data_IF_469480563480
#
_entry.id   IF_469480563480
#
_cell.length_a   1.000
_cell.length_b   1.000
_cell.length_c   1.000
_cell.angle_alpha   90.00
_cell.angle_beta   90.00
_cell.angle_gamma   90.00
#
_symmetry.space_group_name_H-M   'P 1'
#
loop_
_entity.id
_entity.type
_entity.pdbx_description
1 polymer ?
#
# COMPACT_ATOMS: atom_id res chain seq x y z
N UNK A 1 -51.18 -6.26 14.30
CA UNK A 1 -50.80 -7.98 15.00
C UNK A 1 -49.31 -8.18 14.48
N UNK A 2 -48.47 -7.64 15.75
CA UNK A 2 -47.40 -7.48 15.72
C UNK A 2 -47.21 -7.49 17.79
N UNK A 3 -46.47 -8.82 18.07
CA UNK A 3 -45.94 -8.89 19.35
C UNK A 3 -46.74 -9.98 20.04
N UNK A 4 -45.94 -11.04 19.89
CA UNK A 4 -46.10 -12.02 20.91
C UNK A 4 -44.99 -13.25 21.02
N UNK A 5 -44.04 -13.43 20.45
CA UNK A 5 -43.07 -14.31 19.80
C UNK A 5 -41.91 -13.93 20.56
N UNK A 6 -41.24 -13.48 21.41
CA UNK A 6 -40.07 -12.67 21.87
C UNK A 6 -39.69 -13.39 23.24
N UNK A 7 -40.96 -13.57 23.99
CA UNK A 7 -40.85 -13.74 25.98
C UNK A 7 -40.27 -14.92 26.06
N UNK A 8 -40.94 -16.52 25.35
CA UNK A 8 -40.72 -17.46 25.81
C UNK A 8 -39.69 -18.00 25.69
N UNK A 9 -38.42 -17.67 25.15
CA UNK A 9 -37.44 -18.55 24.45
C UNK A 9 -36.08 -18.18 25.87
N UNK A 10 -36.25 -17.34 26.65
CA UNK A 10 -35.44 -17.10 27.28
C UNK A 10 -35.25 -17.23 29.02
N UNK A 11 -36.80 -17.98 29.09
CA UNK A 11 -37.37 -18.30 30.31
C UNK A 11 -36.77 -19.81 30.47
N UNK A 12 -36.79 -20.81 29.28
CA UNK A 12 -36.03 -21.88 29.56
C UNK A 12 -34.87 -22.10 29.81
N UNK A 13 -33.89 -20.92 29.39
CA UNK A 13 -32.12 -20.92 29.41
C UNK A 13 -32.14 -20.49 31.05
N UNK A 14 -33.19 -19.67 31.69
CA UNK A 14 -32.62 -19.96 33.09
C UNK A 14 -33.50 -20.64 34.14
N UNK A 15 -33.89 -21.71 33.56
CA UNK A 15 -34.70 -23.09 35.00
C UNK A 15 -33.65 -24.00 34.49
N UNK A 16 -33.09 -24.40 33.30
CA UNK A 16 -31.67 -25.37 34.25
C UNK A 16 -30.78 -24.89 34.75
N UNK A 17 -30.41 -23.91 35.46
CA UNK A 17 -29.68 -23.22 36.39
C UNK A 17 -29.91 -23.55 37.24
N UNK A 18 -31.16 -24.24 37.94
CA UNK A 18 -31.32 -24.65 39.09
C UNK A 18 -31.71 -26.12 39.67
N UNK A 19 -30.84 -27.08 40.05
CA UNK A 19 -31.26 -28.28 40.28
C UNK A 19 -29.69 -29.15 40.17
N UNK A 20 -28.92 -28.71 41.17
CA UNK A 20 -28.40 -29.77 42.11
C UNK A 20 -27.21 -29.20 43.25
N UNK A 21 -27.26 -28.54 43.84
CA UNK A 21 -26.59 -28.26 45.21
C UNK A 21 -26.28 -29.39 45.46
N UNK A 22 -24.90 -30.12 44.56
CA UNK A 22 -24.16 -30.89 45.08
C UNK A 22 -22.79 -29.37 46.19
N UNK A 23 -22.27 -29.46 47.55
CA UNK A 23 -22.05 -28.83 48.13
C UNK A 23 -20.83 -29.21 48.46
N UNK A 24 -19.80 -29.59 47.16
CA UNK A 24 -18.59 -29.30 46.99
C UNK A 24 -18.11 -27.58 47.08
N UNK A 25 -17.72 -27.60 48.22
CA UNK A 25 -17.16 -26.56 49.14
C UNK A 25 -15.42 -26.17 47.96
N UNK A 26 -15.89 -25.31 46.96
CA UNK A 26 -15.05 -24.58 45.74
C UNK A 26 -14.08 -24.04 46.50
N UNK A 27 -13.31 -24.80 48.12
CA UNK A 27 -12.10 -24.57 48.08
C UNK A 27 -11.53 -23.95 46.75
N UNK A 28 -11.56 -22.23 47.19
CA UNK A 28 -10.48 -21.51 46.25
C UNK A 28 -9.14 -22.21 47.09
N UNK A 29 -8.36 -23.25 46.63
CA UNK A 29 -6.91 -23.71 46.95
C UNK A 29 -6.27 -22.24 46.49
N UNK A 30 -5.51 -21.57 47.10
CA UNK A 30 -5.22 -20.24 47.16
C UNK A 30 -4.54 -20.48 45.64
N UNK A 31 -4.60 -20.32 44.45
CA UNK A 31 -3.60 -20.56 43.29
C UNK A 31 -2.36 -20.13 43.79
N UNK A 32 -1.69 -21.75 43.47
CA UNK A 32 -0.05 -21.42 43.85
C UNK A 32 0.04 -19.61 42.82
N UNK A 33 0.36 -18.78 43.75
CA UNK A 33 1.49 -17.50 42.87
C UNK A 33 2.66 -18.02 42.41
N UNK A 34 2.76 -17.52 41.10
CA UNK A 34 4.17 -17.54 40.11
C UNK A 34 5.03 -17.72 41.15
N UNK A 35 5.81 -18.26 41.63
CA UNK A 35 6.97 -18.07 42.66
C UNK A 35 7.81 -16.67 42.37
N UNK A 36 7.98 -15.87 42.45
CA UNK A 36 8.72 -14.49 42.26
C UNK A 36 9.85 -14.68 43.13
N UNK A 37 10.90 -14.93 42.54
CA UNK A 37 12.28 -15.58 43.56
C UNK A 37 12.45 -13.87 44.47
N UNK A 38 12.70 -13.86 45.66
CA UNK A 38 12.72 -12.78 46.63
C UNK A 38 14.11 -12.41 45.57
N UNK A 39 13.84 -10.68 45.66
CA UNK A 39 14.70 -9.90 44.73
C UNK A 39 14.74 -9.10 43.92
N UNK A 40 13.65 -10.11 42.97
CA UNK A 40 13.25 -9.85 41.66
C UNK A 40 12.18 -9.49 41.42
N UNK A 41 11.68 -8.55 42.42
CA UNK A 41 9.77 -8.56 42.27
C UNK A 41 10.13 -7.39 41.49
N UNK A 42 11.14 -6.11 41.23
CA UNK A 42 10.91 -5.02 40.38
C UNK A 42 10.70 -5.54 38.90
N UNK A 43 11.74 -6.54 38.70
CA UNK A 43 12.07 -6.88 36.95
C UNK A 43 10.62 -7.79 36.64
N UNK A 44 9.57 -8.17 37.91
CA UNK A 44 8.24 -9.30 37.22
C UNK A 44 7.33 -7.96 37.56
N UNK A 45 7.46 -6.82 38.06
CA UNK A 45 6.50 -5.40 38.07
C UNK A 45 6.68 -4.57 36.73
N UNK A 46 7.81 -4.71 36.42
CA UNK A 46 8.51 -3.81 35.07
C UNK A 46 7.83 -4.92 33.56
N UNK A 47 7.69 -6.14 33.68
CA UNK A 47 7.48 -6.89 33.10
C UNK A 47 6.03 -7.07 32.64
N UNK A 48 5.02 -6.96 34.08
CA UNK A 48 3.44 -6.73 33.89
C UNK A 48 3.05 -5.79 33.16
N UNK A 49 3.83 -4.68 34.19
CA UNK A 49 3.97 -3.22 33.08
C UNK A 49 3.78 -2.84 31.68
N UNK A 50 4.91 -3.50 31.25
CA UNK A 50 4.86 -3.18 30.12
C UNK A 50 3.84 -4.17 29.21
N UNK A 51 3.51 -5.23 29.34
CA UNK A 51 2.37 -6.02 28.95
C UNK A 51 1.10 -5.16 28.63
N UNK A 52 0.84 -4.69 29.67
CA UNK A 52 -0.30 -4.00 30.13
C UNK A 52 0.20 -2.71 29.10
N UNK A 53 0.95 -1.59 29.29
CA UNK A 53 0.92 -0.88 28.48
C UNK A 53 1.01 -1.36 26.93
N UNK A 54 1.83 -1.88 26.62
CA UNK A 54 1.75 -2.40 25.01
C UNK A 54 1.01 -2.68 24.57
N UNK A 55 -0.46 -3.19 25.48
CA UNK A 55 -1.89 -3.58 24.65
C UNK A 55 -2.50 -2.35 24.46
N UNK A 56 -2.68 -1.60 25.48
CA UNK A 56 -3.38 -0.34 25.28
C UNK A 56 -2.50 0.32 24.32
N UNK A 57 -1.18 0.48 24.32
CA UNK A 57 -0.18 1.36 23.09
C UNK A 57 -0.93 0.73 21.86
N UNK A 58 -0.74 -0.94 21.67
CA UNK A 58 -1.04 -1.21 20.61
C UNK A 58 -2.75 -0.79 19.82
N UNK A 59 -3.31 -1.01 20.67
CA UNK A 59 -4.72 -0.75 20.10
C UNK A 59 -5.26 0.67 19.76
N UNK A 60 -4.14 1.19 20.59
CA UNK A 60 -4.53 3.12 20.00
C UNK A 60 -4.22 3.37 19.01
N UNK A 61 -2.97 2.76 18.82
CA UNK A 61 -2.19 3.02 17.76
C UNK A 61 -2.77 2.72 16.35
N UNK A 62 -3.11 1.46 16.32
CA UNK A 62 -4.01 1.23 15.01
C UNK A 62 -5.01 1.64 15.21
N UNK A 63 -6.06 1.99 16.38
CA UNK A 63 -7.54 2.97 15.71
C UNK A 63 -7.06 4.07 15.16
N UNK A 64 -5.90 4.72 16.19
CA UNK A 64 -5.65 6.60 15.11
C UNK A 64 -5.02 6.00 13.98
N UNK A 65 -4.41 4.91 13.79
CA UNK A 65 -3.54 5.16 12.40
C UNK A 65 -5.03 4.88 11.34
N UNK A 66 -5.91 4.05 11.70
CA UNK A 66 -7.13 3.79 10.61
C UNK A 66 -8.00 4.92 10.31
N UNK A 67 -8.16 6.03 10.99
CA UNK A 67 -8.29 7.20 11.60
C UNK A 67 -7.86 8.17 11.06
N UNK A 68 -6.10 7.71 10.00
CA UNK A 68 -5.63 8.93 10.01
C UNK A 68 -5.09 9.98 10.74
N UNK A 69 -4.93 9.82 12.13
CA UNK A 69 -4.75 10.85 13.38
C UNK A 69 -3.06 10.38 13.44
N UNK A 70 -2.04 10.80 12.19
CA UNK A 70 -1.06 10.07 12.20
C UNK A 70 0.01 10.46 13.49
N UNK A 71 -0.29 11.75 13.95
CA UNK A 71 0.89 12.07 15.03
C UNK A 71 0.47 10.92 16.70
N UNK A 72 -0.51 11.10 16.74
CA UNK A 72 -1.41 10.23 17.81
C UNK A 72 -1.05 8.78 18.22
N UNK A 73 -1.49 8.01 16.53
CA UNK A 73 -0.76 6.79 16.14
C UNK A 73 0.50 6.56 15.89
N UNK A 74 1.74 7.68 15.81
CA UNK A 74 3.16 7.24 15.45
C UNK A 74 3.29 7.17 17.42
N UNK A 75 3.19 8.39 17.88
CA UNK A 75 3.48 8.22 19.90
C UNK A 75 3.11 6.63 20.07
N UNK A 76 2.02 6.73 19.92
CA UNK A 76 1.23 5.03 20.60
C UNK A 76 2.29 4.15 20.28
N UNK A 77 2.36 4.20 18.32
CA UNK A 77 3.20 3.00 18.02
C UNK A 77 4.43 2.69 18.32
N UNK A 78 5.42 4.13 18.94
CA UNK A 78 6.66 4.13 19.27
C UNK A 78 6.71 3.84 20.92
N UNK A 79 5.67 4.08 21.33
CA UNK A 79 5.67 3.42 22.67
C UNK A 79 4.91 1.78 22.64
N UNK A 80 4.70 1.23 21.89
CA UNK A 80 4.38 0.21 21.72
C UNK A 80 5.45 -0.52 21.01
N UNK A 81 6.47 -0.32 20.38
CA UNK A 81 7.25 -0.55 20.10
C UNK A 81 8.54 -1.22 21.25
N UNK A 82 8.73 0.51 22.09
CA UNK A 82 9.50 0.15 23.11
C UNK A 82 9.01 -0.56 24.33
N UNK A 83 7.87 -0.83 24.18
CA UNK A 83 7.58 -2.01 25.74
C UNK A 83 7.53 -3.10 24.86
N UNK A 84 7.65 -3.45 24.01
CA UNK A 84 7.89 -5.08 23.14
C UNK A 84 9.01 -5.15 22.95
N UNK A 85 9.65 -4.77 23.22
CA UNK A 85 11.34 -4.75 23.14
C UNK A 85 11.83 -5.46 24.70
N UNK A 86 11.21 -4.52 25.96
CA UNK A 86 11.02 -5.02 26.83
C UNK A 86 10.38 -6.45 27.28
N UNK A 87 9.55 -6.62 26.58
CA UNK A 87 8.22 -7.87 26.57
C UNK A 87 9.67 -8.72 25.71
N UNK A 88 10.37 -8.68 25.22
CA UNK A 88 11.01 -9.83 24.35
C UNK A 88 12.07 -9.78 25.50
N UNK A 89 12.88 -8.92 26.21
CA UNK A 89 13.89 -9.36 26.96
C UNK A 89 13.69 -9.43 28.58
N UNK A 90 12.56 -9.40 28.79
CA UNK A 90 11.71 -10.49 30.13
C UNK A 90 10.80 -11.71 29.61
N UNK A 91 10.60 -12.16 28.27
CA UNK A 91 10.00 -13.19 28.19
C UNK A 91 9.87 -14.57 28.78
N UNK A 92 11.44 -14.77 29.54
CA UNK A 92 11.96 -15.59 30.41
C UNK A 92 11.24 -15.88 31.72
N UNK A 93 10.81 -14.65 32.51
CA UNK A 93 10.59 -14.31 33.38
C UNK A 93 9.07 -15.26 33.69
N UNK A 94 8.37 -15.82 34.53
CA UNK A 94 7.81 -16.87 34.76
C UNK A 94 7.14 -18.30 34.19
N UNK A 95 8.35 -18.40 33.38
CA UNK A 95 9.02 -20.03 32.66
C UNK A 95 8.82 -20.73 34.08
N UNK A 96 8.13 -21.77 34.12
CA UNK A 96 7.99 -22.67 35.83
C UNK A 96 9.63 -23.27 35.43
N UNK A 97 10.12 -22.84 36.83
CA UNK A 97 11.57 -23.62 36.74
C UNK A 97 11.94 -24.94 37.04
N UNK A 98 10.67 -25.54 37.58
CA UNK A 98 10.66 -26.72 38.47
C UNK A 98 9.72 -27.73 38.16
N UNK A 99 9.70 -28.21 37.07
CA UNK A 99 8.74 -29.44 36.40
C UNK A 99 7.28 -29.80 36.84
N UNK A 100 6.77 -28.45 37.58
CA UNK A 100 5.66 -28.38 38.28
C UNK A 100 4.50 -27.15 37.53
N UNK A 101 3.74 -27.46 36.42
CA UNK A 101 3.05 -26.64 35.39
C UNK A 101 1.86 -26.17 36.16
N UNK A 102 2.67 -24.42 36.72
CA UNK A 102 1.85 -23.65 37.43
C UNK A 102 0.03 -23.66 36.72
N UNK A 103 -0.61 -23.22 37.90
CA UNK A 103 -2.18 -23.45 37.34
C UNK A 103 -2.53 -22.35 36.32
N UNK A 104 -1.72 -21.36 36.49
CA UNK A 104 -1.84 -20.46 35.23
C UNK A 104 -1.30 -20.37 34.16
N UNK A 105 -0.31 -21.14 33.63
CA UNK A 105 -0.16 -22.24 32.49
C UNK A 105 -0.53 -23.41 31.75
N UNK A 106 -1.45 -23.89 33.35
CA UNK A 106 -2.58 -24.56 32.80
C UNK A 106 -3.82 -24.13 32.15
N UNK A 107 -3.95 -22.89 33.03
CA UNK A 107 -4.94 -22.00 32.45
C UNK A 107 -4.57 -21.54 31.26
N UNK A 108 -3.48 -21.29 30.43
CA UNK A 108 -2.97 -20.47 29.38
C UNK A 108 -3.31 -21.43 28.40
N UNK A 109 -2.86 -23.20 28.51
CA UNK A 109 -2.69 -24.08 27.83
C UNK A 109 -4.23 -24.44 27.90
N UNK A 110 -5.54 -24.69 28.25
CA UNK A 110 -6.45 -24.77 28.38
C UNK A 110 -7.31 -23.51 27.91
N UNK A 111 -7.07 -22.53 27.90
CA UNK A 111 -7.39 -21.27 27.09
C UNK A 111 -7.40 -21.42 25.67
N UNK A 112 -6.32 -22.05 25.09
CA UNK A 112 -6.33 -22.07 23.97
C UNK A 112 -6.88 -23.72 23.43
N UNK A 113 -7.79 -24.32 23.11
CA UNK A 113 -8.27 -25.77 22.42
C UNK A 113 -8.24 -25.57 21.29
N UNK A 114 -7.34 -26.29 20.40
CA UNK A 114 -7.14 -26.62 19.06
C UNK A 114 -8.55 -27.55 18.67
N UNK A 115 -9.02 -28.15 19.20
CA UNK A 115 -10.26 -29.09 19.12
C UNK A 115 -11.65 -28.06 18.99
N UNK A 116 -11.49 -26.68 19.69
CA UNK A 116 -12.60 -25.90 19.62
C UNK A 116 -13.39 -25.71 18.01
N UNK A 117 -12.73 -25.79 16.78
CA UNK A 117 -13.54 -26.18 16.27
C UNK A 117 -14.44 -27.21 15.90
N UNK A 118 -14.04 -28.32 16.21
CA UNK A 118 -15.14 -29.86 16.19
C UNK A 118 -16.63 -29.36 16.91
N UNK A 119 -17.05 -27.93 17.72
CA UNK A 119 -18.15 -27.56 18.11
C UNK A 119 -18.89 -27.12 17.08
N UNK A 120 -18.06 -26.37 15.95
CA UNK A 120 -18.39 -25.53 15.11
C UNK A 120 -19.06 -26.63 14.01
N UNK A 121 -20.09 -26.79 13.75
CA UNK A 121 -21.46 -27.11 12.61
C UNK A 121 -20.05 -26.51 10.98
N UNK A 122 -18.54 -27.15 10.67
CA UNK A 122 -18.30 -26.20 9.66
C UNK A 122 -17.96 -27.34 9.02
N UNK A 123 -18.50 -27.19 7.18
CA UNK A 123 -18.33 -28.16 6.27
C UNK A 123 -17.34 -28.60 5.71
N UNK A 124 -15.96 -27.50 6.15
CA UNK A 124 -14.52 -28.29 5.78
C UNK A 124 -13.89 -28.81 6.88
N UNK A 125 -12.82 -29.62 6.40
CA UNK A 125 -12.29 -30.54 7.79
C UNK A 125 -11.64 -29.49 9.07
N UNK A 126 -11.80 -29.97 10.08
CA UNK A 126 -10.66 -29.83 10.66
C UNK A 126 -9.48 -29.06 10.68
N UNK A 127 -9.35 -28.18 10.82
CA UNK A 127 -8.01 -27.39 10.54
C UNK A 127 -6.67 -27.25 11.79
N UNK A 128 -5.81 -28.22 11.92
CA UNK A 128 -4.87 -27.80 13.36
C UNK A 128 -4.12 -26.81 13.44
N UNK A 129 -4.69 -25.95 14.08
CA UNK A 129 -4.10 -24.56 14.54
C UNK A 129 -2.61 -25.04 15.10
N UNK A 130 -1.25 -24.80 14.15
CA UNK A 130 -0.07 -24.69 14.72
C UNK A 130 0.29 -23.40 15.57
N UNK A 131 0.42 -23.74 17.02
CA UNK A 131 0.66 -22.36 17.98
C UNK A 131 2.03 -22.04 17.40
N UNK A 132 2.49 -20.81 16.80
CA UNK A 132 3.66 -20.35 16.82
C UNK A 132 4.64 -20.02 18.06
N UNK A 133 5.74 -20.01 17.84
CA UNK A 133 6.57 -19.85 19.00
C UNK A 133 6.28 -18.51 19.97
N UNK A 134 7.06 -18.18 20.89
CA UNK A 134 6.14 -17.05 21.90
C UNK A 134 7.95 -16.07 20.79
N UNK A 135 8.65 -16.72 20.66
CA UNK A 135 9.63 -15.66 20.01
C UNK A 135 9.60 -15.13 18.94
N UNK A 136 8.97 -15.99 18.01
CA UNK A 136 8.34 -15.77 16.56
C UNK A 136 7.70 -14.82 16.65
N UNK A 137 6.34 -14.83 17.71
CA UNK A 137 5.24 -14.04 17.58
C UNK A 137 5.83 -12.90 18.15
N UNK A 138 7.20 -12.56 19.03
CA UNK A 138 7.70 -11.33 19.55
C UNK A 138 8.11 -10.65 17.80
N UNK A 139 9.00 -11.72 17.48
CA UNK A 139 9.57 -10.92 15.96
C UNK A 139 8.82 -10.49 14.92
N UNK A 140 7.34 -11.24 14.66
CA UNK A 140 6.39 -11.22 13.95
C UNK A 140 5.79 -9.26 14.59
N UNK A 141 6.14 -9.25 15.61
CA UNK A 141 5.12 -7.86 16.10
C UNK A 141 5.62 -7.10 16.13
N UNK A 142 7.39 -7.28 16.12
CA UNK A 142 8.03 -5.89 16.18
C UNK A 142 8.57 -5.64 14.76
N UNK A 143 8.52 -6.15 13.27
CA UNK A 143 8.30 -6.66 12.12
C UNK A 143 7.23 -5.36 12.07
N UNK A 144 5.75 -5.86 12.24
CA UNK A 144 4.30 -5.36 11.96
C UNK A 144 4.53 -4.02 13.12
N UNK A 145 5.28 -3.44 13.96
CA UNK A 145 5.21 -2.44 14.32
C UNK A 145 5.96 -1.58 13.60
N UNK A 146 7.33 -1.78 13.23
CA UNK A 146 7.80 -1.51 12.26
C UNK A 146 7.70 -0.68 10.77
N UNK A 147 6.67 -1.67 10.39
CA UNK A 147 5.59 -1.43 9.29
C UNK A 147 4.48 -0.61 9.03
N UNK A 148 4.33 -0.53 10.16
CA UNK A 148 3.11 0.66 10.88
C UNK A 148 3.73 1.51 11.08
N UNK A 149 4.98 1.78 11.55
CA UNK A 149 5.75 3.52 11.97
C UNK A 149 6.07 3.67 10.90
N UNK A 150 6.79 2.97 9.50
CA UNK A 150 6.90 3.41 8.18
C UNK A 150 5.74 4.26 7.33
N UNK A 151 4.27 3.50 7.85
CA UNK A 151 3.24 4.18 7.20
C UNK A 151 3.11 5.31 7.79
N UNK A 152 3.27 6.10 9.51
CA UNK A 152 2.99 6.95 9.80
C UNK A 152 4.04 8.34 9.62
N UNK A 153 5.67 7.49 8.91
CA UNK A 153 6.22 8.48 8.24
C UNK A 153 6.11 8.77 7.15
N UNK A 154 6.00 8.01 6.36
CA UNK A 154 5.27 8.20 5.01
C UNK A 154 4.22 8.99 4.72
N UNK A 155 3.05 9.03 5.60
CA UNK A 155 1.96 10.15 5.70
C UNK A 155 2.19 11.76 6.36
N UNK A 156 3.41 11.77 7.18
CA UNK A 156 4.02 13.13 7.73
C UNK A 156 5.28 13.39 6.36
N UNK A 157 5.53 12.70 5.25
CA UNK A 157 6.72 13.15 4.49
C UNK A 157 5.95 13.57 3.18
N UNK A 158 6.85 14.86 2.92
CA UNK A 158 6.43 15.36 1.60
C UNK A 158 6.91 15.25 0.38
N UNK A 159 6.75 15.14 -1.12
CA UNK A 159 5.63 15.48 -1.63
C UNK A 159 4.19 14.68 -1.82
N UNK A 160 3.14 15.16 -1.05
CA UNK A 160 2.06 14.75 -1.53
C UNK A 160 1.90 14.63 -3.04
N UNK A 161 1.91 13.78 -3.69
CA UNK A 161 1.90 13.53 -5.21
C UNK A 161 1.60 12.33 -5.57
N UNK A 162 1.68 12.02 -6.93
CA UNK A 162 0.89 10.21 -7.71
C UNK A 162 2.50 9.54 -7.02
N UNK A 163 3.47 10.41 -7.34
CA UNK A 163 4.51 9.67 -7.98
C UNK A 163 5.10 8.90 -6.52
N UNK A 164 4.79 9.82 -5.38
CA UNK A 164 5.37 9.41 -4.29
C UNK A 164 4.47 8.50 -3.58
N UNK A 165 2.95 9.09 -3.69
CA UNK A 165 2.09 7.84 -3.17
C UNK A 165 2.38 6.07 -3.85
N UNK A 166 2.90 6.24 -5.68
CA UNK A 166 2.92 4.97 -6.17
C UNK A 166 4.52 4.51 -5.23
N UNK A 167 5.41 5.66 -5.39
CA UNK A 167 7.15 4.64 -4.59
C UNK A 167 6.68 4.24 -3.66
N UNK A 168 6.26 4.66 -2.52
CA UNK A 168 5.90 4.16 -0.69
C UNK A 168 5.05 2.88 -1.26
N UNK A 169 4.47 2.86 -1.96
CA UNK A 169 3.40 1.32 -1.96
C UNK A 169 3.94 0.29 -2.28
N UNK A 170 4.82 0.66 -3.47
CA UNK A 170 5.81 -0.43 -3.96
C UNK A 170 6.90 -0.70 -3.67
N UNK A 171 7.22 0.13 -3.04
CA UNK A 171 8.53 -0.34 -1.84
C UNK A 171 7.73 -1.20 -0.24
N UNK A 172 6.60 -0.53 -0.13
CA UNK A 172 6.24 -1.59 0.92
C UNK A 172 5.77 -3.09 0.19
N UNK A 173 5.34 -3.22 -0.93
CA UNK A 173 5.17 -4.36 -1.55
C UNK A 173 6.44 -5.23 -2.06
N UNK A 174 7.51 -4.74 -2.06
CA UNK A 174 8.56 -5.10 -2.38
C UNK A 174 10.21 -5.67 -1.40
N UNK A 175 8.80 -5.70 -0.03
CA UNK A 175 9.66 -5.88 1.06
C UNK A 175 9.28 -7.36 1.53
N UNK A 176 10.67 -7.98 1.70
CA UNK A 176 10.75 -9.13 1.87
C UNK A 176 11.65 -9.46 3.93
N UNK A 177 11.18 -10.23 4.54
CA UNK A 177 9.19 -10.92 4.51
C UNK A 177 8.43 -9.36 3.91
N UNK A 178 7.11 -10.01 3.00
CA UNK A 178 5.62 -9.47 3.13
C UNK A 178 5.56 -9.15 4.11
N UNK A 179 5.14 -7.79 4.12
CA UNK A 179 4.50 -6.99 5.09
C UNK A 179 2.84 -7.87 5.39
N UNK A 180 2.68 -7.58 6.54
CA UNK A 180 1.42 -8.46 7.06
C UNK A 180 -0.01 -8.14 6.63
N UNK A 181 -1.08 -8.45 6.76
CA UNK A 181 -2.36 -8.32 6.09
C UNK A 181 -2.65 -7.28 6.58
N UNK A 182 -2.84 -6.11 7.90
CA UNK A 182 -3.02 -5.60 8.84
C UNK A 182 -2.43 -4.23 8.51
N UNK A 183 -1.11 -4.22 8.60
CA UNK A 183 -0.23 -3.25 7.59
C UNK A 183 -0.18 -2.80 6.58
N UNK A 184 -0.90 -3.84 5.46
CA UNK A 184 -1.02 -3.45 3.94
C UNK A 184 -2.43 -3.02 4.03
N UNK A 185 -3.54 -3.06 4.80
CA UNK A 185 -4.50 -2.70 5.06
C UNK A 185 -4.92 -1.30 5.21
N UNK A 186 -3.91 -0.91 6.20
CA UNK A 186 -3.57 0.66 6.91
C UNK A 186 -2.68 0.96 5.99
N UNK A 187 -1.97 0.47 5.53
CA UNK A 187 -1.11 1.68 4.43
C UNK A 187 -2.41 1.58 3.11
N UNK A 188 -3.20 0.86 3.08
CA UNK A 188 -4.04 1.28 1.65
C UNK A 188 -4.82 2.28 2.45
N UNK A 189 -5.46 2.52 3.50
CA UNK A 189 -6.52 3.53 4.44
C UNK A 189 -5.03 4.74 3.84
N UNK A 190 -4.37 4.82 4.62
CA UNK A 190 -3.17 5.64 4.71
C UNK A 190 -3.21 6.87 3.53
N UNK A 191 -2.61 5.91 2.51
CA UNK A 191 -2.55 6.34 1.20
C UNK A 191 -3.29 7.39 0.35
N UNK A 192 -4.48 6.81 0.12
CA UNK A 192 -5.63 7.08 -0.73
C UNK A 192 -7.43 6.91 0.25
N UNK A 193 -7.81 7.97 0.96
CA UNK A 193 -9.14 8.14 1.56
C UNK A 193 -9.79 8.99 1.04
N UNK A 194 -11.04 8.67 0.62
CA UNK A 194 -12.13 9.93 0.22
C UNK A 194 -11.67 10.58 -0.77
N UNK A 195 -11.06 10.22 -1.86
CA UNK A 195 -10.97 11.12 -2.95
C UNK A 195 -9.29 11.68 -2.89
N UNK A 196 -8.68 11.57 -1.71
CA UNK A 196 -7.53 12.58 -0.75
C UNK A 196 -6.36 11.47 -0.75
N UNK A 197 -5.34 12.20 -1.10
CA UNK A 197 -4.00 11.34 -1.10
C UNK A 197 -3.18 11.78 0.29
N UNK A 198 -3.31 11.13 1.03
CA UNK A 198 -2.68 11.07 2.28
C UNK A 198 -3.13 12.20 3.17
N UNK A 199 -4.61 12.28 2.82
CA UNK A 199 -6.01 13.03 3.38
C UNK A 199 -5.69 14.78 3.24
N UNK A 200 -4.44 14.78 2.46
CA UNK A 200 -3.90 16.79 2.23
C UNK A 200 -4.12 17.03 1.12
N UNK A 201 -3.86 16.02 -0.08
CA UNK A 201 -4.47 16.59 -1.35
C UNK A 201 -5.21 15.60 -2.11
N UNK A 202 -6.35 16.81 -2.98
CA UNK A 202 -6.97 15.88 -3.49
C UNK A 202 -6.56 15.43 -5.05
N UNK A 203 -7.05 13.81 -5.18
CA UNK A 203 -6.71 13.15 -6.07
C UNK A 203 -6.43 13.86 -7.09
N UNK A 204 -7.34 14.64 -7.89
CA UNK A 204 -7.79 15.08 -9.03
C UNK A 204 -6.75 16.29 -9.33
N UNK A 205 -6.46 17.06 -8.11
CA UNK A 205 -4.78 17.66 -8.42
C UNK A 205 -4.19 17.72 -8.50
N UNK A 206 -3.65 16.33 -7.61
CA UNK A 206 -2.66 15.61 -7.97
C UNK A 206 -2.10 14.83 -9.40
N UNK A 207 -3.40 14.51 -9.92
CA UNK A 207 -3.11 14.19 -11.59
C UNK A 207 -2.47 14.95 -12.28
N UNK A 208 -3.61 16.60 -11.77
CA UNK A 208 -3.15 17.77 -12.71
C UNK A 208 -1.78 18.08 -12.54
N UNK A 209 -1.15 18.01 -11.65
CA UNK A 209 -0.22 18.40 -11.23
C UNK A 209 1.00 17.08 -12.17
N UNK A 210 0.70 16.01 -11.82
CA UNK A 210 1.36 14.98 -12.80
C UNK A 210 1.54 15.09 -13.99
N UNK A 211 0.33 15.66 -14.56
CA UNK A 211 0.31 15.33 -16.06
C UNK A 211 0.85 16.86 -17.02
N UNK A 212 0.60 17.28 -16.27
CA UNK A 212 1.33 19.37 -15.98
C UNK A 212 2.69 18.92 -16.07
N UNK A 213 3.53 17.72 -15.41
CA UNK A 213 4.60 17.54 -14.93
C UNK A 213 5.33 17.03 -16.49
N UNK A 214 4.18 15.73 -16.76
CA UNK A 214 5.12 15.15 -17.71
C UNK A 214 4.76 15.71 -18.74
N UNK A 215 4.16 16.20 -19.28
CA UNK A 215 3.38 16.76 -20.71
C UNK A 215 3.18 18.15 -21.21
N UNK A 216 2.95 18.87 -20.04
CA UNK A 216 2.62 20.55 -20.65
C UNK A 216 1.87 21.23 -21.07
N UNK A 217 0.09 19.73 -20.69
CA UNK A 217 -0.62 20.69 -21.83
C UNK A 217 -1.56 21.76 -21.84
N UNK A 218 -1.37 22.64 -23.33
CA UNK A 218 -1.64 23.89 -23.33
C UNK A 218 -2.96 23.77 -22.62
N UNK A 219 -3.82 22.91 -22.88
CA UNK A 219 -5.71 23.07 -22.73
C UNK A 219 -5.82 23.27 -20.88
N UNK A 220 -4.66 22.65 -20.43
CA UNK A 220 -5.06 23.02 -18.49
C UNK A 220 -4.99 24.34 -18.23
N UNK A 221 -5.01 25.33 -19.01
CA UNK A 221 -4.91 26.73 -18.56
C UNK A 221 -6.05 27.75 -19.48
N UNK A 222 -6.81 26.81 -20.74
CA UNK A 222 -7.76 27.38 -21.41
C UNK A 222 -8.79 27.93 -20.78
N UNK A 223 -9.35 29.00 -20.66
CA UNK A 223 -10.85 29.16 -20.06
C UNK A 223 -12.15 28.80 -20.78
N UNK A 224 -12.01 27.89 -22.09
CA UNK A 224 -12.99 27.35 -22.58
C UNK A 224 -13.94 26.47 -21.76
N UNK A 225 -15.38 26.66 -21.52
CA UNK A 225 -16.03 25.36 -20.63
C UNK A 225 -15.96 24.01 -21.45
N UNK A 226 -16.47 24.23 -22.67
CA UNK A 226 -16.31 23.00 -23.11
C UNK A 226 -14.75 21.96 -22.62
N UNK A 227 -13.64 22.71 -23.27
CA UNK A 227 -12.25 22.16 -22.81
C UNK A 227 -12.04 21.88 -21.77
N UNK A 228 -12.39 22.87 -20.43
CA UNK A 228 -12.15 22.68 -19.04
C UNK A 228 -13.13 21.69 -18.71
N UNK A 229 -14.47 21.09 -18.97
CA UNK A 229 -15.51 20.09 -18.94
C UNK A 229 -14.80 18.95 -18.94
N UNK A 230 -14.42 18.93 -20.46
CA UNK A 230 -13.32 17.61 -20.52
C UNK A 230 -12.30 17.21 -20.20
N UNK A 231 -11.27 18.16 -19.56
CA UNK A 231 -10.25 17.92 -18.58
C UNK A 231 -10.70 17.43 -17.21
N UNK A 232 -11.70 18.37 -17.03
CA UNK A 232 -12.32 17.49 -15.22
C UNK A 232 -12.83 15.88 -15.95
N UNK A 233 -13.57 15.76 -16.74
CA UNK A 233 -13.62 14.52 -16.81
C UNK A 233 -12.83 13.56 -16.89
N UNK A 234 -11.39 13.92 -17.85
CA UNK A 234 -10.35 13.40 -17.43
C UNK A 234 -9.46 12.85 -16.21
N UNK A 235 -9.85 14.21 -15.25
CA UNK A 235 -8.98 14.70 -14.12
C UNK A 235 -10.11 13.25 -13.23
N UNK A 236 -10.76 13.37 -13.36
CA UNK A 236 -11.99 12.56 -12.27
C UNK A 236 -11.86 11.14 -12.72
N UNK A 237 -11.31 10.77 -13.79
CA UNK A 237 -11.66 9.38 -14.48
C UNK A 237 -10.25 8.31 -14.29
N UNK A 238 -9.15 9.15 -14.63
CA UNK A 238 -8.49 8.93 -14.01
C UNK A 238 -7.97 9.04 -12.51
N UNK A 239 -8.63 9.96 -12.35
CA UNK A 239 -8.24 9.91 -10.49
C UNK A 239 -8.68 8.41 -10.10
N UNK A 240 -10.12 7.74 -10.51
CA UNK A 240 -10.64 6.67 -9.83
C UNK A 240 -10.06 5.70 -10.77
N UNK A 241 -9.07 5.61 -11.74
CA UNK A 241 -8.40 4.31 -11.95
C UNK A 241 -6.60 4.27 -11.26
N UNK A 242 -6.18 5.87 -11.11
CA UNK A 242 -5.19 5.66 -9.87
C UNK A 242 -5.33 4.99 -8.75
N UNK A 243 -6.73 5.52 -8.04
CA UNK A 243 -7.12 4.80 -6.67
C UNK A 243 -6.76 3.61 -7.14
N UNK A 244 -7.97 3.03 -8.00
CA UNK A 244 -7.50 1.24 -8.47
C UNK A 244 -6.29 0.70 -8.16
N UNK A 245 -5.51 1.37 -8.99
CA UNK A 245 -4.13 0.88 -9.18
C UNK A 245 -3.28 1.20 -7.79
N UNK A 246 -3.19 2.24 -7.09
CA UNK A 246 -3.21 2.35 -5.25
C UNK A 246 -3.33 0.58 -4.71
N UNK A 247 -4.90 0.99 -4.41
CA UNK A 247 -5.29 -0.05 -4.05
C UNK A 247 -5.11 -2.03 -4.21
N UNK A 248 -4.53 -1.98 -5.57
CA UNK A 248 -3.95 -3.51 -6.31
C UNK A 248 -2.86 -3.39 -6.00
N UNK A 249 -1.81 -2.79 -5.73
CA UNK A 249 -0.27 -2.46 -5.43
C UNK A 249 -0.30 -2.33 -3.65
N UNK A 250 -1.15 -2.40 -3.04
CA UNK A 250 -1.35 -3.26 -1.57
C UNK A 250 -1.73 -4.37 -1.05
N UNK A 251 -2.27 -5.46 -2.67
CA UNK A 251 -2.54 -6.73 -2.53
C UNK A 251 -1.43 -7.98 -1.85
N UNK A 252 -1.18 -9.02 -1.28
CA UNK A 252 -0.31 -10.07 -1.94
C UNK A 252 0.05 -10.11 -3.23
N UNK A 253 1.47 -10.36 -3.44
CA UNK A 253 1.78 -10.49 -5.03
C UNK A 253 1.15 -11.15 -5.66
N UNK A 254 0.87 -12.21 -5.43
CA UNK A 254 0.57 -13.08 -6.20
C UNK A 254 -1.46 -12.46 -6.96
N UNK A 255 -1.95 -11.86 -6.07
CA UNK A 255 -2.91 -11.39 -6.42
C UNK A 255 -2.70 -10.00 -6.90
N UNK A 256 -1.83 -9.54 -6.44
CA UNK A 256 -1.01 -7.94 -7.50
C UNK A 256 -0.95 -8.24 -9.09
N UNK A 257 -0.21 -9.27 -9.76
CA UNK A 257 0.22 -9.42 -10.94
C UNK A 257 -1.48 -9.95 -11.50
N UNK A 258 -2.31 -10.72 -10.70
CA UNK A 258 -3.21 -10.79 -11.53
C UNK A 258 -4.58 -9.80 -11.27
N UNK A 259 -4.42 -8.68 -10.70
CA UNK A 259 -5.28 -7.66 -10.69
C UNK A 259 -4.67 -6.85 -11.82
N UNK A 260 -3.24 -6.44 -11.74
CA UNK A 260 -2.52 -5.71 -12.93
C UNK A 260 -2.88 -5.97 -14.38
N UNK A 261 -2.98 -7.24 -14.53
CA UNK A 261 -3.52 -8.14 -15.66
C UNK A 261 -5.04 -7.87 -16.29
N UNK A 262 -5.96 -7.31 -15.20
CA UNK A 262 -6.87 -6.71 -15.48
C UNK A 262 -7.07 -5.41 -15.32
N UNK A 263 -6.26 -4.54 -14.89
CA UNK A 263 -6.66 -3.10 -15.01
C UNK A 263 -5.43 -2.98 -16.39
N UNK A 264 -4.39 -3.20 -16.73
CA UNK A 264 -3.80 -2.73 -17.87
C UNK A 264 -4.74 -3.15 -19.23
N UNK A 265 -5.81 -3.73 -19.31
CA UNK A 265 -6.34 -3.72 -20.44
C UNK A 265 -7.88 -2.85 -19.76
N UNK A 266 -7.91 -2.39 -19.21
CA UNK A 266 -9.12 -1.18 -18.80
C UNK A 266 -8.27 -0.11 -19.14
N UNK A 267 -7.00 0.18 -18.80
CA UNK A 267 -5.89 1.27 -19.10
C UNK A 267 -5.94 1.39 -20.57
N UNK A 268 -6.14 0.29 -21.92
CA UNK A 268 -5.89 0.36 -22.81
C UNK A 268 -7.08 0.82 -23.38
N UNK A 269 -8.01 0.22 -22.99
CA UNK A 269 -9.47 1.42 -23.44
C UNK A 269 -9.79 2.74 -23.00
N UNK A 270 -9.26 3.31 -21.66
CA UNK A 270 -9.27 4.32 -21.63
C UNK A 270 -7.69 5.01 -22.37
N UNK A 271 -7.07 4.98 -22.67
CA UNK A 271 -5.84 5.19 -23.05
C UNK A 271 -6.87 5.50 -24.82
N UNK A 272 -7.37 4.67 -25.71
CA UNK A 272 -7.76 4.71 -27.00
C UNK A 272 -8.61 5.82 -26.95
N UNK A 273 -10.03 5.71 -25.83
CA UNK A 273 -10.48 7.27 -25.19
C UNK A 273 -10.13 8.50 -25.48
N UNK A 274 -8.95 8.61 -24.68
CA UNK A 274 -8.00 9.69 -24.41
C UNK A 274 -7.78 10.10 -25.70
N UNK A 275 -6.77 9.22 -26.66
CA UNK A 275 -6.22 9.53 -27.76
C UNK A 275 -7.07 10.27 -28.89
N UNK A 276 -8.55 9.96 -28.10
CA UNK A 276 -9.54 10.72 -29.28
C UNK A 276 -9.66 11.84 -29.28
N UNK A 277 -9.85 12.21 -27.76
CA UNK A 277 -10.12 13.50 -26.91
C UNK A 277 -8.82 14.36 -27.35
N UNK A 278 -7.75 13.68 -26.91
CA UNK A 278 -6.20 13.94 -27.62
C UNK A 278 -6.24 15.16 -29.46
N UNK A 279 -6.79 14.36 -29.77
CA UNK A 279 -7.02 14.56 -31.29
C UNK A 279 -8.20 15.67 -31.61
N UNK A 280 -9.40 15.51 -31.14
CA UNK A 280 -10.66 16.22 -31.15
C UNK A 280 -9.68 17.76 -30.45
N UNK A 281 -9.22 18.00 -29.18
CA UNK A 281 -8.81 18.66 -28.64
C UNK A 281 -8.07 19.71 -29.74
N UNK A 282 -6.89 18.95 -30.23
CA UNK A 282 -5.91 19.69 -31.22
C UNK A 282 -6.45 20.20 -32.72
N UNK A 283 -7.40 19.20 -33.28
CA UNK A 283 -7.82 20.06 -34.42
C UNK A 283 -8.63 20.85 -34.09
N UNK A 284 -9.18 21.45 -33.22
CA UNK A 284 -9.54 22.31 -32.66
C UNK A 284 -8.91 24.02 -32.84
N UNK A 285 -7.45 23.44 -32.04
CA UNK A 285 -6.41 24.25 -31.88
C UNK A 285 -5.23 24.47 -33.37
N UNK A 286 -5.54 23.38 -34.34
CA UNK A 286 -4.90 23.46 -35.46
C UNK A 286 -5.07 24.99 -36.22
N UNK A 287 -3.43 25.39 -36.45
CA UNK A 287 -3.44 26.50 -36.95
C UNK A 287 -3.44 26.53 -38.83
N UNK A 288 -3.98 26.79 -39.60
CA UNK A 288 -4.19 26.40 -40.79
C UNK A 288 -3.11 26.43 -41.71
N UNK A 289 -3.12 25.10 -42.27
CA UNK A 289 -1.59 24.72 -43.19
C UNK A 289 -0.80 23.66 -42.70
N UNK A 290 -0.06 23.83 -41.60
CA UNK A 290 0.60 22.66 -41.06
C UNK A 290 0.83 21.71 -40.55
N UNK A 291 0.70 20.56 -41.57
CA UNK A 291 1.06 19.10 -40.75
C UNK A 291 2.06 18.66 -40.28
N UNK A 292 1.71 19.02 -39.08
CA UNK A 292 2.87 19.27 -37.98
C UNK A 292 2.22 17.68 -36.97
N UNK A 293 3.30 16.91 -37.01
CA UNK A 293 2.54 15.69 -36.04
C UNK A 293 2.46 15.41 -34.52
N UNK A 294 0.70 15.08 -34.42
CA UNK A 294 0.00 15.74 -33.50
C UNK A 294 0.99 15.06 -32.13
N UNK A 295 1.04 16.35 -31.31
CA UNK A 295 1.36 16.07 -29.48
C UNK A 295 0.14 15.24 -29.17
N UNK A 296 0.24 14.36 -28.93
CA UNK A 296 -0.71 13.32 -27.82
C UNK A 296 0.32 13.68 -26.37
N UNK A 297 -0.93 14.47 -25.58
CA UNK A 297 -0.55 15.05 -24.39
C UNK A 297 -0.63 13.81 -23.25
N UNK A 298 -2.47 13.97 -22.89
CA UNK A 298 -2.88 13.30 -21.87
C UNK A 298 -2.93 11.51 -22.49
N UNK A 299 -3.38 11.31 -23.56
CA UNK A 299 -2.82 9.44 -24.01
C UNK A 299 -1.02 9.44 -23.67
N UNK A 300 -0.20 9.98 -23.97
CA UNK A 300 0.72 10.07 -23.11
C UNK A 300 1.09 9.85 -21.88
N UNK A 301 0.96 10.50 -21.25
CA UNK A 301 0.88 10.26 -19.39
C UNK A 301 0.15 8.69 -18.86
N UNK A 302 -1.34 8.21 -19.72
CA UNK A 302 -1.79 7.06 -19.55
C UNK A 302 -0.50 6.00 -20.05
N UNK A 303 0.24 6.20 -21.34
CA UNK A 303 0.93 5.26 -22.08
C UNK A 303 2.06 4.95 -21.23
N UNK A 304 2.78 5.97 -20.49
CA UNK A 304 3.46 5.59 -19.61
C UNK A 304 3.57 4.66 -18.34
N UNK A 305 2.60 5.25 -17.80
CA UNK A 305 1.98 4.43 -16.73
C UNK A 305 1.45 2.25 -16.89
N UNK A 306 0.93 3.03 -18.18
CA UNK A 306 0.41 1.42 -18.83
C UNK A 306 2.07 0.42 -19.17
N UNK A 307 2.95 1.17 -19.67
CA UNK A 307 4.24 0.31 -19.50
C UNK A 307 5.01 0.12 -18.33
N UNK A 308 4.88 0.97 -17.29
CA UNK A 308 5.17 0.67 -15.68
C UNK A 308 4.22 -0.26 -15.15
N UNK A 309 2.93 -0.68 -15.60
CA UNK A 309 2.15 -1.90 -15.19
C UNK A 309 2.91 -3.02 -15.95
N UNK A 310 3.08 -2.78 -17.12
CA UNK A 310 3.21 -4.04 -17.97
C UNK A 310 5.01 -4.89 -17.72
N UNK A 311 5.92 -3.81 -17.30
CA UNK A 311 6.92 -4.13 -16.35
C UNK A 311 6.91 -4.62 -15.20
N UNK A 312 6.18 -4.07 -13.95
CA UNK A 312 5.70 -4.75 -12.79
C UNK A 312 5.41 -6.11 -13.10
N UNK A 313 3.93 -6.06 -14.07
CA UNK A 313 3.47 -7.84 -14.22
C UNK A 313 4.76 -8.79 -14.38
N UNK A 314 5.40 -8.50 -15.33
CA UNK A 314 6.34 -9.36 -16.06
C UNK A 314 7.26 -9.17 -14.54
N UNK A 315 7.93 -8.84 -14.03
CA UNK A 315 9.15 -8.76 -12.76
C UNK A 315 8.50 -9.29 -11.64
N UNK A 316 7.18 -9.19 -11.52
CA UNK A 316 6.48 -9.81 -10.21
C UNK A 316 6.02 -11.34 -10.50
N UNK A 317 6.24 -11.76 -12.14
CA UNK A 317 5.75 -12.89 -12.64
C UNK A 317 7.31 -13.48 -11.75
N UNK A 318 8.79 -13.03 -11.69
CA UNK A 318 9.69 -13.58 -11.25
C UNK A 318 9.84 -13.67 -9.56
N UNK A 319 9.57 -12.87 -9.20
CA UNK A 319 8.94 -12.99 -7.70
C UNK A 319 8.09 -14.43 -7.50
N UNK A 320 7.31 -14.73 -8.17
CA UNK A 320 5.93 -15.87 -8.28
C UNK A 320 6.77 -16.79 -8.59
N UNK A 321 7.86 -17.01 -9.13
CA UNK A 321 8.54 -18.40 -10.06
C UNK A 321 7.73 -18.87 -11.33
N UNK A 322 6.79 -17.86 -12.01
CA UNK A 322 6.18 -18.33 -12.74
C UNK A 322 6.81 -18.73 -13.86
N UNK A 323 7.65 -18.22 -15.08
CA UNK A 323 9.14 -18.44 -15.76
C UNK A 323 9.44 -19.82 -15.20
N UNK A 324 9.62 -20.77 -16.34
CA UNK A 324 10.50 -22.04 -16.39
C UNK A 324 11.62 -21.40 -16.72
N UNK A 325 12.81 -21.91 -16.64
CA UNK A 325 14.40 -21.55 -17.15
C UNK A 325 14.46 -21.06 -18.59
N UNK A 326 13.60 -21.92 -19.42
CA UNK A 326 13.79 -21.94 -20.71
C UNK A 326 12.61 -20.77 -21.37
N UNK A 327 11.94 -20.16 -20.32
CA UNK A 327 11.38 -18.96 -20.69
C UNK A 327 11.28 -17.46 -20.52
N UNK A 328 12.35 -18.05 -19.14
CA UNK A 328 13.32 -16.58 -18.82
C UNK A 328 14.09 -15.54 -19.61
N UNK A 329 14.73 -15.97 -21.11
CA UNK A 329 15.25 -15.59 -21.73
C UNK A 329 14.31 -15.00 -22.55
N UNK A 330 12.90 -14.99 -23.00
CA UNK A 330 12.09 -14.61 -24.10
C UNK A 330 11.37 -13.55 -23.06
N UNK A 331 11.28 -13.63 -21.87
CA UNK A 331 10.40 -12.40 -20.51
C UNK A 331 11.37 -11.68 -20.91
N UNK A 332 13.15 -11.74 -20.26
CA UNK A 332 14.11 -10.81 -20.47
C UNK A 332 14.12 -9.79 -21.83
N UNK A 333 14.00 -10.56 -22.93
CA UNK A 333 13.84 -10.02 -24.27
C UNK A 333 13.27 -8.91 -24.54
N UNK A 334 11.72 -9.20 -24.05
CA UNK A 334 10.61 -8.23 -23.82
C UNK A 334 10.57 -7.19 -22.81
N UNK A 335 10.84 -7.40 -21.55
CA UNK A 335 11.46 -6.77 -20.48
C UNK A 335 12.54 -5.40 -21.40
N UNK A 336 13.57 -5.80 -21.96
CA UNK A 336 14.30 -4.92 -22.51
C UNK A 336 13.91 -3.87 -23.85
N UNK A 337 12.69 -4.69 -24.55
CA UNK A 337 11.60 -3.80 -25.55
C UNK A 337 10.59 -2.94 -25.09
N UNK A 338 10.20 -3.50 -23.58
CA UNK A 338 9.58 -2.38 -23.00
C UNK A 338 10.41 -1.06 -22.20
N UNK A 339 11.36 -1.83 -21.61
CA UNK A 339 12.41 -0.21 -21.03
C UNK A 339 12.59 1.14 -22.19
N UNK A 340 13.33 -0.07 -23.82
CA UNK A 340 13.78 0.89 -24.75
C UNK A 340 12.43 1.34 -25.40
N UNK A 341 11.14 0.88 -25.58
CA UNK A 341 9.92 1.80 -25.55
C UNK A 341 9.43 2.82 -24.57
N UNK A 342 9.98 1.88 -23.53
CA UNK A 342 9.37 3.99 -22.16
C UNK A 342 10.56 4.88 -22.86
N UNK A 343 11.52 4.55 -22.59
CA UNK A 343 12.62 5.78 -23.11
C UNK A 343 12.31 6.43 -24.44
N UNK A 344 12.00 5.78 -25.62
CA UNK A 344 11.78 5.75 -26.93
C UNK A 344 10.91 7.02 -26.76
N UNK A 345 9.55 7.00 -26.09
CA UNK A 345 8.34 7.49 -25.40
C UNK A 345 9.00 8.53 -24.81
N UNK A 346 9.53 8.64 -23.76
CA UNK A 346 9.61 10.11 -23.15
C UNK A 346 10.92 11.08 -23.77
N UNK A 347 11.42 10.53 -24.16
CA UNK A 347 12.28 11.07 -25.15
C UNK A 347 11.49 11.81 -26.42
N UNK A 348 10.50 10.94 -26.96
CA UNK A 348 8.99 11.65 -27.81
C UNK A 348 8.49 13.01 -27.27
N UNK A 349 8.21 12.60 -25.88
CA UNK A 349 7.47 13.53 -25.05
C UNK A 349 8.23 14.81 -24.86
N UNK A 350 9.52 14.63 -24.26
CA UNK A 350 10.49 15.78 -24.40
C UNK A 350 10.65 17.06 -25.51
N UNK A 351 10.78 15.96 -26.68
CA UNK A 351 10.63 16.64 -27.98
C UNK A 351 9.40 17.61 -28.10
N UNK A 352 8.50 17.27 -27.86
CA UNK A 352 7.23 17.71 -27.97
C UNK A 352 6.88 18.82 -26.98
N UNK A 353 7.50 18.53 -25.80
CA UNK A 353 7.27 19.66 -24.51
C UNK A 353 8.07 20.93 -25.91
N UNK A 354 9.77 20.39 -26.04
CA UNK A 354 10.82 21.95 -26.23
C UNK A 354 10.07 22.03 -27.30
N UNK A 355 9.26 21.80 -28.53
CA UNK A 355 8.86 22.30 -29.55
C UNK A 355 7.59 22.97 -29.48
N UNK A 356 7.04 23.05 -27.93
CA UNK A 356 5.73 23.73 -27.69
C UNK A 356 6.16 25.02 -26.99
N UNK A 357 7.33 25.21 -26.38
CA UNK A 357 8.20 25.90 -25.38
C UNK A 357 8.46 27.01 -26.94
N UNK A 358 9.52 26.58 -27.83
CA UNK A 358 9.99 27.11 -28.80
C UNK A 358 8.87 28.10 -29.89
N UNK A 359 7.40 28.02 -29.56
CA UNK A 359 6.38 28.64 -30.39
C UNK A 359 6.61 30.22 -29.73
N UNK A 360 6.50 31.35 -30.74
CA UNK A 360 6.76 32.45 -30.12
C UNK A 360 5.61 32.97 -29.56
N UNK A 361 5.19 33.23 -28.17
CA UNK A 361 4.07 33.96 -27.56
C UNK A 361 3.81 35.10 -28.43
N UNK A 362 3.04 35.70 -29.01
CA UNK A 362 2.58 36.93 -29.74
C UNK A 362 3.53 37.87 -29.44
N UNK A 363 4.27 38.51 -30.15
CA UNK A 363 4.84 40.12 -30.25
C UNK A 363 5.31 41.18 -29.38
N UNK A 364 6.80 40.88 -29.02
CA UNK A 364 7.49 41.95 -29.65
C UNK A 364 8.92 42.00 -30.34
N UNK A 365 9.08 42.53 -31.39
CA UNK A 365 10.23 42.24 -32.07
C UNK A 365 11.35 43.60 -31.46
N UNK A 366 12.72 42.25 -31.46
CA UNK A 366 13.80 42.83 -31.46
C UNK A 366 14.88 41.51 -31.83
N UNK A 367 15.43 41.56 -32.81
CA UNK A 367 16.47 40.77 -33.37
C UNK A 367 17.77 40.58 -32.56
N UNK A 368 18.20 39.78 -32.24
CA UNK A 368 19.43 39.73 -31.29
C UNK A 368 19.96 37.97 -31.65
N UNK A 369 21.04 37.77 -32.67
CA UNK A 369 21.51 36.66 -32.69
C UNK A 369 22.51 36.41 -31.80
N UNK A 370 22.53 34.90 -31.09
CA UNK A 370 23.50 34.29 -30.50
C UNK A 370 23.48 33.65 -31.19
N UNK A 371 24.90 33.04 -31.10
CA UNK A 371 25.45 31.87 -31.93
C UNK A 371 25.19 30.39 -31.06
N UNK A 372 25.02 29.04 -31.99
CA UNK A 372 24.36 28.02 -31.76
C UNK A 372 25.83 27.67 -30.42
N UNK A 373 25.89 27.76 -28.64
CA UNK A 373 25.89 26.80 -28.00
C UNK A 373 25.00 25.50 -28.42
N UNK A 374 25.77 23.87 -28.45
CA UNK A 374 25.52 23.19 -28.38
C UNK A 374 25.27 22.74 -26.83
N UNK A 375 24.02 23.17 -26.62
CA UNK A 375 23.50 22.80 -24.96
C UNK A 375 23.05 21.55 -25.04
N UNK A 376 24.03 21.12 -23.98
CA UNK A 376 24.53 19.66 -23.85
C UNK A 376 22.70 18.78 -23.41
N UNK A 377 22.57 18.02 -24.08
CA UNK A 377 21.27 17.80 -23.60
C UNK A 377 20.92 16.93 -22.65
N UNK A 378 20.60 17.67 -21.96
CA UNK A 378 20.05 17.03 -20.16
C UNK A 378 18.26 16.14 -20.62
N UNK A 379 18.27 15.07 -20.33
CA UNK A 379 17.41 13.96 -20.17
C UNK A 379 16.54 14.73 -19.34
N UNK A 380 15.09 14.32 -19.00
CA UNK A 380 14.23 15.08 -18.42
C UNK A 380 13.77 13.70 -17.32
N UNK A 381 13.02 13.99 -15.59
CA UNK A 381 13.68 12.95 -14.97
C UNK A 381 12.96 11.33 -15.10
N UNK A 382 11.72 11.19 -16.18
CA UNK A 382 11.35 9.71 -16.52
C UNK A 382 12.50 9.15 -17.79
N UNK A 383 13.15 10.10 -18.62
CA UNK A 383 14.21 9.59 -19.44
C UNK A 383 15.26 8.86 -18.56
N UNK A 384 15.78 10.02 -17.68
CA UNK A 384 16.73 9.36 -16.58
C UNK A 384 16.09 8.02 -16.09
N UNK A 385 15.38 8.05 -15.23
CA UNK A 385 14.95 6.84 -14.86
C UNK A 385 14.65 5.65 -15.79
N UNK A 386 13.82 6.02 -17.03
CA UNK A 386 13.59 5.20 -18.07
C UNK A 386 15.35 4.45 -18.77
N UNK A 387 16.16 5.63 -18.41
CA UNK A 387 17.41 5.14 -19.16
C UNK A 387 18.46 4.36 -18.30
N UNK A 388 17.99 4.72 -16.52
CA UNK A 388 18.74 3.88 -15.32
C UNK A 388 18.09 2.50 -15.06
N UNK A 389 16.52 2.29 -15.78
CA UNK A 389 16.20 1.25 -15.39
C UNK A 389 16.59 0.15 -16.76
N UNK A 390 16.76 0.61 -18.33
CA UNK A 390 17.77 0.12 -18.97
C UNK A 390 19.23 -0.46 -18.72
N UNK A 391 20.06 0.76 -17.82
CA UNK A 391 21.54 0.54 -17.82
C UNK A 391 21.18 -0.55 -16.84
N UNK A 392 20.73 -0.73 -15.55
CA UNK A 392 20.83 -1.49 -14.53
C UNK A 392 20.10 -2.97 -14.82
N UNK A 393 19.43 -3.07 -15.57
CA UNK A 393 19.11 -4.33 -16.52
C UNK A 393 19.57 -4.95 -17.16
N UNK A 394 20.38 -4.48 -18.03
CA UNK A 394 21.50 -4.53 -18.73
C UNK A 394 22.73 -5.30 -18.25
N UNK A 395 23.19 -4.03 -17.22
CA UNK A 395 24.94 -4.90 -16.57
C UNK A 395 24.40 -5.64 -15.23
N UNK A 396 22.88 -6.35 -14.97
CA UNK A 396 22.97 -7.54 -14.31
C UNK A 396 22.83 -8.62 -15.23
N UNK A 397 22.75 -8.58 -16.71
CA UNK A 397 22.74 -9.52 -17.42
C UNK A 397 24.17 -9.57 -18.53
N UNK A 398 25.14 -9.06 -18.67
CA UNK A 398 26.56 -8.92 -18.63
C UNK A 398 27.26 -9.84 -17.57
#
# INVERSE_FOLDING_TARGET
LKDERSENGTRDLVRSVKGEENDETLQDEPGESLPCPKGRELEYYEALIARAQFRRALQVGITELAQQNIPTAKTNLENAMAQMKIIRDSMQLGEVVSGRQCQLIRAFEEGFDPSINRKLFVQAPPRPIANVSKEEAVENTLSMLADLLEICEAAEAHPYNITFALSIVQRFAAKTPSPNVLARSLLRLNVVQQNMIFGQVPVEDAIKESVMGYSQPPYFESSDPDITARVSRFLKRSGDLFIVLVRTLCYNRARQRRRLCKLVVEWEYYQEEIEIMDQELQERDRPAGKAAQAPYYLSSWIYNHKLNMLAAILLIGFELDLYSDYEQTYVFLYLEYLYDTQLRHAYRVESVIKAAAARPKGKSAKSHSVADEVDAYVPGPDAVLANAKKLIFMGLFE
#
